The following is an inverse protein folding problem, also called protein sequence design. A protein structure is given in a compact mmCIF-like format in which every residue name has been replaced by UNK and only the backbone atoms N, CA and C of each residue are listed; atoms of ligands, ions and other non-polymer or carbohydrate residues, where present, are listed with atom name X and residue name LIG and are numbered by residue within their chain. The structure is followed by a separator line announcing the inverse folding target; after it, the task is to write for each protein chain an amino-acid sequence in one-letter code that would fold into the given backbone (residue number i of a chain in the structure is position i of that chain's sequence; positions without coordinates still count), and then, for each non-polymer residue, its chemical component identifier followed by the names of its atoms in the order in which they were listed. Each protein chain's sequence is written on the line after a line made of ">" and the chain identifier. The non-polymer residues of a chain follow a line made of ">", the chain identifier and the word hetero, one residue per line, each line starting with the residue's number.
data_IF_542420119822
#
_entry.id   IF_542420119822
#
_cell.length_a   1.000
_cell.length_b   1.000
_cell.length_c   1.000
_cell.angle_alpha   90.00
_cell.angle_beta   90.00
_cell.angle_gamma   90.00
#
_symmetry.space_group_name_H-M   'P 1'
#
loop_
_entity.id
_entity.type
_entity.pdbx_description
1 polymer ?
#
# COMPACT_ATOMS: atom_id res chain seq x y z
N UNK A 1 -2.50 -13.70 21.75
CA UNK A 1 -3.08 -12.25 20.57
C UNK A 1 -2.02 -12.10 19.25
N UNK A 2 -2.51 -11.88 18.38
CA UNK A 2 -1.60 -11.47 17.06
C UNK A 2 -0.87 -10.67 17.26
N UNK A 3 0.43 -10.54 17.08
CA UNK A 3 1.52 -9.50 18.08
C UNK A 3 1.43 -8.38 16.41
N UNK A 4 2.22 -7.39 16.96
CA UNK A 4 2.06 -6.33 16.23
C UNK A 4 3.29 -6.42 14.90
N UNK A 5 2.64 -6.09 13.33
CA UNK A 5 3.56 -6.61 12.32
C UNK A 5 3.51 -5.24 11.35
N UNK A 6 4.34 -4.62 11.35
CA UNK A 6 4.25 -3.11 10.84
C UNK A 6 6.00 -3.04 9.58
N UNK A 7 5.59 -2.44 8.72
CA UNK A 7 6.59 -1.89 8.09
C UNK A 7 7.24 -0.67 8.85
N UNK A 8 9.04 -1.17 8.72
CA UNK A 8 9.43 0.44 9.38
C UNK A 8 10.16 1.11 8.92
N UNK A 9 10.80 0.93 7.38
CA UNK A 9 11.56 1.29 6.21
C UNK A 9 11.40 0.75 5.07
N UNK A 10 11.17 1.76 4.01
CA UNK A 10 11.58 0.68 2.37
C UNK A 10 11.88 1.98 2.27
N UNK A 11 13.06 1.17 0.73
CA UNK A 11 13.61 1.81 0.11
C UNK A 11 13.68 1.33 -1.47
N UNK A 12 13.82 2.11 -2.03
CA UNK A 12 13.88 1.49 -3.83
C UNK A 12 15.12 2.51 -4.39
N UNK A 13 15.56 1.71 -5.89
CA UNK A 13 16.41 2.78 -5.93
C UNK A 13 16.34 2.24 -7.90
N UNK A 14 16.88 2.55 -8.39
CA UNK A 14 16.97 2.95 -10.00
C UNK A 14 15.37 2.18 -10.86
N UNK A 15 14.75 2.42 -9.86
CA UNK A 15 12.92 2.07 -10.44
C UNK A 15 11.92 3.37 -11.23
N UNK A 16 11.60 3.37 -12.37
CA UNK A 16 10.61 3.70 -12.95
C UNK A 16 10.93 5.47 -13.44
N UNK A 17 10.45 6.15 -12.32
CA UNK A 17 11.39 7.49 -12.11
C UNK A 17 12.28 7.77 -10.97
N UNK A 18 12.66 6.93 -10.28
CA UNK A 18 13.46 7.08 -9.12
C UNK A 18 14.81 6.76 -9.89
N UNK A 19 15.95 7.34 -10.20
CA UNK A 19 17.24 6.65 -10.82
C UNK A 19 18.02 6.74 -9.24
N UNK A 20 17.98 7.67 -8.58
CA UNK A 20 18.78 7.41 -7.23
C UNK A 20 17.70 6.69 -6.01
N UNK A 21 18.35 6.81 -5.09
CA UNK A 21 17.69 5.70 -3.76
C UNK A 21 16.27 6.92 -3.28
N UNK A 22 15.17 6.49 -2.79
CA UNK A 22 14.09 7.51 -2.43
C UNK A 22 13.60 6.31 -0.73
N UNK A 23 13.40 6.88 -0.11
CA UNK A 23 13.01 6.06 0.70
C UNK A 23 11.92 6.57 1.68
N UNK A 24 11.30 5.86 1.99
CA UNK A 24 9.98 5.85 3.47
C UNK A 24 10.27 5.64 4.43
N UNK A 25 10.84 5.81 5.32
CA UNK A 25 10.84 5.87 7.20
C UNK A 25 9.76 6.14 7.32
N UNK A 26 9.42 5.04 8.66
CA UNK A 26 8.34 5.18 8.77
C UNK A 26 8.57 5.58 10.58
N UNK A 27 9.63 5.71 11.12
CA UNK A 27 10.42 5.80 12.61
C UNK A 27 9.41 7.30 12.84
N UNK A 28 8.63 7.17 13.94
CA UNK A 28 8.16 8.34 14.20
C UNK A 28 9.43 9.72 14.94
N UNK A 29 9.94 10.74 14.84
CA UNK A 29 10.85 11.19 14.98
C UNK A 29 10.72 11.98 15.88
N UNK A 30 8.77 13.04 16.02
CA UNK A 30 8.94 13.37 17.30
C UNK A 30 7.71 13.61 17.93
N UNK A 31 8.06 14.34 19.01
CA UNK A 31 7.25 13.95 20.31
C UNK A 31 5.75 14.88 20.45
N UNK A 32 5.23 14.96 19.47
CA UNK A 32 3.92 15.80 18.72
C UNK A 32 2.66 14.79 20.17
N UNK A 33 2.24 15.91 20.99
CA UNK A 33 0.93 14.99 21.91
C UNK A 33 -0.55 15.10 20.80
N UNK A 34 -0.52 15.35 20.35
CA UNK A 34 -1.81 15.51 18.85
C UNK A 34 -1.86 14.50 18.19
N UNK A 35 -2.81 14.10 17.76
CA UNK A 35 -3.59 13.31 16.89
C UNK A 35 -2.46 11.63 17.10
N UNK A 36 -2.43 10.89 18.50
CA UNK A 36 -1.56 10.10 19.10
C UNK A 36 -1.87 9.12 18.01
N UNK A 37 -3.13 8.91 17.68
CA UNK A 37 -3.74 7.55 17.31
C UNK A 37 -3.37 7.44 15.54
N UNK A 38 -2.26 8.49 14.88
CA UNK A 38 -1.40 7.91 13.74
C UNK A 38 -0.37 7.37 14.14
N UNK A 39 0.40 7.09 15.14
CA UNK A 39 1.64 6.65 15.67
C UNK A 39 0.86 5.01 16.51
N UNK A 40 2.03 4.03 16.06
CA UNK A 40 1.75 2.94 16.30
C UNK A 40 3.10 2.44 17.46
N UNK A 41 3.25 1.61 18.07
CA UNK A 41 4.88 1.28 18.23
C UNK A 41 6.09 2.03 17.76
N UNK A 42 5.99 3.51 18.08
CA UNK A 42 7.07 4.59 17.77
C UNK A 42 6.85 4.52 16.42
N UNK A 43 5.99 3.81 15.59
CA UNK A 43 5.80 3.81 14.38
C UNK A 43 4.42 4.59 13.19
N UNK A 44 5.22 5.50 12.44
CA UNK A 44 4.24 6.16 11.68
C UNK A 44 3.17 5.02 11.25
N UNK A 45 1.98 5.12 11.73
CA UNK A 45 0.65 4.33 11.16
C UNK A 45 -0.37 4.78 10.21
N UNK A 46 -0.33 6.47 9.93
CA UNK A 46 -0.82 6.79 8.78
C UNK A 46 -0.39 8.09 8.04
N UNK A 47 -0.02 7.68 7.05
CA UNK A 47 0.84 8.65 6.53
C UNK A 47 0.30 9.34 5.42
N UNK A 48 0.31 10.48 4.85
CA UNK A 48 -0.27 11.59 3.34
C UNK A 48 0.81 12.09 2.81
N UNK A 49 1.41 11.45 1.48
CA UNK A 49 2.13 11.86 0.14
C UNK A 49 1.54 12.64 -0.48
N UNK A 50 1.96 14.50 -0.37
CA UNK A 50 1.80 15.01 -1.52
C UNK A 50 2.88 15.44 -2.42
N UNK A 51 1.98 15.87 -3.65
CA UNK A 51 3.22 16.46 -4.59
C UNK A 51 2.53 16.54 -5.71
N UNK A 52 3.18 17.25 -6.71
CA UNK A 52 2.21 17.90 -7.67
C UNK A 52 2.75 16.54 -9.03
N UNK A 53 1.32 16.82 -9.70
CA UNK A 53 0.98 15.67 -10.63
C UNK A 53 2.10 15.46 -11.51
N UNK A 54 2.81 13.83 -12.05
CA UNK A 54 3.50 13.17 -12.73
C UNK A 54 5.13 13.43 -11.90
N UNK A 55 5.01 13.59 -10.10
CA UNK A 55 6.90 13.77 -9.73
C UNK A 55 6.46 12.27 -9.34
N UNK A 56 5.88 11.13 -9.41
CA UNK A 56 6.05 9.87 -9.07
C UNK A 56 5.13 9.00 -7.76
N UNK A 57 4.36 9.64 -7.23
CA UNK A 57 3.75 9.33 -6.21
C UNK A 57 2.93 7.95 -6.66
N UNK A 58 2.93 7.48 -7.48
CA UNK A 58 1.99 6.59 -7.68
C UNK A 58 2.96 5.06 -8.29
N UNK A 59 4.27 5.71 -7.88
CA UNK A 59 5.34 5.08 -8.69
C UNK A 59 6.02 4.60 -7.39
N UNK A 60 5.84 5.44 -6.47
CA UNK A 60 6.35 4.95 -4.91
C UNK A 60 5.27 3.40 -4.31
N UNK A 61 3.71 3.65 -4.66
CA UNK A 61 2.84 2.64 -4.33
C UNK A 61 3.30 1.84 -4.93
N UNK A 62 3.43 1.59 -6.12
CA UNK A 62 3.99 0.24 -7.54
C UNK A 62 5.25 -0.37 -6.96
N UNK A 63 6.55 0.40 -6.53
CA UNK A 63 7.92 0.09 -5.91
C UNK A 63 7.68 -0.60 -4.45
N UNK A 64 6.85 0.04 -3.49
CA UNK A 64 6.13 -0.98 -2.34
C UNK A 64 5.54 -1.94 -2.31
N UNK A 65 5.10 -1.97 -3.89
CA UNK A 65 3.86 -3.19 -3.18
C UNK A 65 4.34 -4.47 -4.50
N UNK A 66 5.97 -3.88 -5.11
CA UNK A 66 6.44 -4.97 -5.85
C UNK A 66 6.75 -6.39 -5.20
N UNK A 67 6.62 -6.08 -3.83
CA UNK A 67 7.28 -7.91 -3.03
C UNK A 67 5.99 -8.47 -3.24
N UNK A 68 4.65 -7.64 -3.38
CA UNK A 68 3.81 -8.65 -3.72
C UNK A 68 3.37 -9.50 -5.26
N UNK A 69 3.79 -8.86 -5.91
CA UNK A 69 4.32 -9.89 -7.32
C UNK A 69 5.27 -10.53 -6.95
N UNK A 70 6.20 -10.25 -6.00
CA UNK A 70 7.59 -10.91 -5.66
C UNK A 70 7.41 -12.44 -5.24
N UNK A 71 6.53 -12.30 -3.89
CA UNK A 71 6.23 -13.21 -2.56
C UNK A 71 5.13 -14.00 -2.93
N UNK A 72 3.90 -13.44 -3.19
CA UNK A 72 2.28 -14.11 -3.41
C UNK A 72 2.15 -14.18 -5.39
N UNK A 73 0.85 -14.89 -5.53
CA UNK A 73 0.22 -14.74 -6.27
C UNK A 73 -1.43 -14.13 -6.96
N UNK A 74 -1.10 -12.77 -5.59
CA UNK A 74 -2.00 -12.06 -5.47
C UNK A 74 -1.88 -11.08 -6.72
N UNK A 75 -3.30 -10.41 -7.09
CA UNK A 75 -3.48 -9.27 -7.94
C UNK A 75 -2.36 -8.65 -8.38
N UNK A 76 -1.38 -8.02 -9.45
CA UNK A 76 -0.87 -7.37 -9.52
C UNK A 76 -1.37 -5.89 -10.65
N UNK A 77 -0.90 -5.01 -10.84
CA UNK A 77 -1.41 -3.90 -11.81
C UNK A 77 -0.17 -4.05 -13.04
N UNK A 78 -0.93 -4.01 -14.19
CA UNK A 78 0.00 -4.03 -15.19
C UNK A 78 0.67 -2.78 -15.50
N UNK A 79 0.53 -1.89 -14.77
CA UNK A 79 1.59 -0.75 -14.87
C UNK A 79 3.03 -0.97 -13.96
N UNK A 80 2.77 -2.01 -12.84
CA UNK A 80 4.08 -2.58 -12.20
C UNK A 80 5.50 -2.82 -13.29
N UNK A 81 4.65 -3.39 -14.45
CA UNK A 81 5.65 -4.59 -15.69
C UNK A 81 6.56 -3.13 -16.55
N UNK A 82 5.65 -1.61 -16.65
CA UNK A 82 5.79 -1.06 -17.72
C UNK A 82 7.22 -0.50 -16.80
N UNK A 83 7.83 0.31 -17.86
CA UNK A 83 9.29 1.22 -17.55
C UNK A 83 9.89 0.38 -16.28
N UNK A 84 9.86 -0.54 -15.84
CA UNK A 84 10.62 -1.10 -14.77
C UNK A 84 11.69 0.04 -14.13
N UNK A 85 12.63 -0.29 -15.36
CA UNK A 85 13.95 0.37 -14.82
C UNK A 85 13.77 2.05 -15.44
N UNK A 86 14.33 2.89 -14.13
CA UNK A 86 14.59 4.20 -14.67
C UNK A 86 15.55 4.41 -15.98
N UNK A 87 14.55 5.17 -16.91
CA UNK A 87 15.49 5.26 -18.67
C UNK A 87 16.74 6.40 -18.89
N UNK A 88 16.91 6.89 -17.33
CA UNK A 88 18.75 7.56 -17.53
C UNK A 88 19.42 7.12 -16.49
N UNK A 89 19.01 6.15 -15.91
CA UNK A 89 20.40 4.95 -15.69
C UNK A 89 21.19 4.03 -16.48
N UNK A 90 22.70 4.16 -16.48
CA UNK A 90 23.43 3.15 -16.66
C UNK A 90 23.18 1.74 -16.08
N UNK A 91 22.61 1.74 -15.18
CA UNK A 91 22.40 -0.01 -14.28
C UNK A 91 21.23 -0.19 -14.95
N UNK A 92 20.92 -1.69 -15.05
CA UNK A 92 19.90 -2.17 -15.47
C UNK A 92 19.27 -2.88 -14.08
N UNK A 93 19.78 -2.81 -13.11
CA UNK A 93 19.54 -3.33 -11.86
C UNK A 93 18.68 -2.26 -11.03
N UNK A 94 17.60 -2.78 -10.45
CA UNK A 94 16.20 -2.15 -9.87
C UNK A 94 16.68 -2.53 -8.42
N UNK A 95 16.82 -1.99 -7.18
CA UNK A 95 17.07 -2.49 -5.68
C UNK A 95 15.99 -1.91 -5.05
N UNK A 96 15.23 -3.50 -4.35
CA UNK A 96 14.38 -2.85 -3.11
C UNK A 96 14.58 -2.96 -2.26
N UNK A 97 14.20 -3.02 -0.62
CA UNK A 97 15.04 -2.89 0.82
C UNK A 97 13.49 -2.78 1.40
N UNK A 98 13.59 -4.12 1.95
CA UNK A 98 12.29 -3.60 3.15
C UNK A 98 12.98 -3.80 4.21
N UNK A 99 12.21 -3.03 5.65
CA UNK A 99 12.73 -3.51 6.78
C UNK A 99 11.80 -3.12 7.90
N UNK A 100 10.77 -4.98 8.33
CA UNK A 100 10.24 -5.45 9.06
C UNK A 100 10.37 -5.12 10.63
N UNK A 101 9.24 -5.27 11.66
CA UNK A 101 9.50 -5.42 13.02
C UNK A 101 8.06 -6.33 12.91
N UNK A 102 8.38 -7.26 13.32
CA UNK A 102 7.68 -8.46 13.87
C UNK A 102 7.59 -8.71 15.29
N UNK A 103 6.62 -8.39 16.24
CA UNK A 103 6.66 -8.45 17.48
C UNK A 103 8.12 -7.76 17.92
N UNK A 104 9.56 -8.53 18.47
CA UNK A 104 10.73 -8.15 19.14
C UNK A 104 11.60 -7.88 17.91
N UNK A 105 11.07 -8.85 16.55
CA UNK A 105 12.32 -9.40 15.84
C UNK A 105 11.89 -8.04 14.53
N UNK A 106 13.51 -7.81 14.32
CA UNK A 106 13.56 -6.55 12.84
C UNK A 106 14.37 -8.16 12.08
N UNK A 107 12.99 -7.75 10.97
CA UNK A 107 13.42 -8.32 9.22
C UNK A 107 14.16 -7.52 7.92
N UNK A 108 14.80 -7.93 7.85
CA UNK A 108 15.10 -7.02 6.39
C UNK A 108 14.89 -8.09 5.27
N UNK A 109 14.49 -7.46 4.18
CA UNK A 109 14.16 -8.22 2.74
C UNK A 109 14.44 -7.68 1.68
N UNK A 110 15.81 -7.93 0.82
CA UNK A 110 16.53 -7.17 0.11
C UNK A 110 16.23 -8.30 -1.00
N UNK A 111 15.82 -7.29 -2.76
CA UNK A 111 16.02 -8.19 -3.85
C UNK A 111 16.80 -7.22 -4.95
N UNK A 112 17.20 -7.57 -5.94
CA UNK A 112 17.70 -6.84 -7.09
C UNK A 112 17.16 -7.72 -7.81
N UNK A 113 16.14 -6.96 -8.75
CA UNK A 113 15.42 -6.94 -10.34
C UNK A 113 15.96 -6.52 -11.38
N UNK A 114 16.23 -7.14 -12.82
CA UNK A 114 16.41 -6.29 -14.27
C UNK A 114 14.87 -5.85 -14.48
N UNK A 115 13.50 -7.12 -14.65
CA UNK A 115 12.20 -6.76 -14.82
C UNK A 115 11.73 -7.34 -13.94
N UNK A 116 10.65 -6.84 -14.23
CA UNK A 116 9.31 -6.77 -12.91
C UNK A 116 8.71 -8.47 -12.34
N UNK A 117 9.47 -9.56 -13.29
CA UNK A 117 9.15 -11.13 -13.04
C UNK A 117 10.95 -11.39 -12.81
N UNK A 118 11.81 -10.60 -12.81
CA UNK A 118 13.54 -11.48 -12.92
C UNK A 118 13.83 -10.97 -11.76
N UNK A 119 14.56 -11.63 -11.21
CA UNK A 119 15.13 -11.50 -9.89
C UNK A 119 16.84 -11.99 -10.23
N UNK A 120 17.02 -11.00 -9.64
CA UNK A 120 18.88 -11.27 -9.69
C UNK A 120 19.16 -11.95 -8.20
N UNK A 121 19.22 -11.15 -7.36
CA UNK A 121 19.76 -11.07 -6.06
C UNK A 121 18.98 -11.29 -5.06
N UNK A 122 18.64 -12.01 -4.00
CA UNK A 122 17.62 -11.90 -2.93
C UNK A 122 18.52 -12.17 -1.61
N UNK A 123 18.37 -11.57 -0.49
CA UNK A 123 18.58 -11.54 1.01
C UNK A 123 17.72 -10.93 1.81
N UNK A 124 17.91 -11.77 2.83
CA UNK A 124 17.55 -12.23 4.37
C UNK A 124 18.08 -11.81 5.37
N UNK A 125 17.44 -11.07 5.99
CA UNK A 125 18.31 -10.91 8.07
C UNK A 125 17.14 -10.90 8.45
N UNK A 126 17.63 -11.02 10.22
CA UNK A 126 17.25 -11.55 11.07
C UNK A 126 17.60 -10.26 11.94
N UNK A 127 17.21 -10.05 12.82
CA UNK A 127 18.16 -9.29 14.01
C UNK A 127 19.37 -9.08 13.54
N UNK A 128 19.57 -8.17 12.30
CA UNK A 128 20.70 -8.19 12.15
C UNK A 128 21.70 -9.03 11.58
N UNK A 129 20.99 -10.27 11.61
CA UNK A 129 22.19 -11.52 11.33
C UNK A 129 21.52 -12.02 9.45
N UNK A 130 22.44 -12.09 8.89
CA UNK A 130 22.70 -12.70 7.48
C UNK A 130 22.13 -14.07 7.37
N UNK A 131 20.74 -14.32 7.25
CA UNK A 131 20.30 -15.88 7.42
C UNK A 131 20.70 -16.39 5.70
N UNK A 132 20.64 -15.71 4.43
CA UNK A 132 21.04 -16.17 3.34
C UNK A 132 21.21 -14.83 2.68
N UNK A 133 22.11 -14.98 1.60
CA UNK A 133 21.86 -14.60 0.28
C UNK A 133 21.96 -15.11 -1.43
N UNK A 134 21.04 -15.04 -1.85
CA UNK A 134 20.90 -15.94 -3.37
C UNK A 134 21.70 -15.48 -4.71
N UNK A 135 22.50 -15.47 -5.40
CA UNK A 135 22.37 -15.35 -7.08
C UNK A 135 21.55 -16.43 -7.88
N UNK A 136 20.84 -15.20 -8.74
CA UNK A 136 20.13 -16.20 -9.53
C UNK A 136 20.77 -16.26 -10.53
N UNK A 137 21.98 -15.45 -10.94
CA UNK A 137 22.89 -16.12 -11.77
C UNK A 137 23.84 -17.40 -12.21
N UNK A 138 24.63 -17.01 -10.60
CA UNK A 138 25.09 -18.18 -10.46
C UNK A 138 24.43 -19.42 -9.82
N UNK A 139 22.81 -19.58 -10.02
CA UNK A 139 22.39 -20.22 -8.77
C UNK A 139 22.64 -20.91 -7.66
N UNK A 140 22.98 -19.81 -6.92
CA UNK A 140 24.39 -20.87 -6.10
C UNK A 140 23.43 -19.53 -4.53
N UNK A 141 23.15 -20.50 -3.57
CA UNK A 141 23.44 -19.70 -2.42
C UNK A 141 24.76 -19.98 -1.62
N UNK A 142 24.98 -18.29 -1.49
CA UNK A 142 26.70 -17.85 -1.24
C UNK A 142 26.59 -17.92 0.54
N UNK A 143 25.70 -17.53 0.94
CA UNK A 143 25.79 -17.36 2.44
C UNK A 143 24.32 -17.94 3.03
N UNK A 144 24.25 -19.14 3.85
CA UNK A 144 23.21 -19.49 4.58
C UNK A 144 23.70 -20.21 5.79
N UNK A 145 23.72 -19.23 7.12
CA UNK A 145 24.30 -18.84 8.35
C UNK A 145 23.72 -19.96 9.04
N UNK A 146 21.81 -19.70 9.26
CA UNK A 146 21.16 -20.30 10.15
C UNK A 146 20.09 -20.30 9.62
N UNK A 147 19.51 -21.65 8.80
CA UNK A 147 18.07 -21.69 7.92
C UNK A 147 17.22 -22.25 9.07
N UNK A 148 17.81 -22.92 10.15
CA UNK A 148 16.72 -23.61 11.41
C UNK A 148 16.13 -21.65 11.68
N UNK A 149 16.34 -20.70 11.86
CA UNK A 149 15.65 -19.87 12.25
C UNK A 149 14.52 -19.35 11.24
N UNK A 150 14.88 -20.19 10.19
CA UNK A 150 13.28 -19.90 8.72
C UNK A 150 12.92 -21.23 8.74
N UNK A 151 13.68 -22.25 9.50
CA UNK A 151 12.44 -23.45 9.07
C UNK A 151 12.89 -23.96 7.84
N UNK A 152 13.82 -23.55 7.04
CA UNK A 152 14.27 -24.05 5.91
C UNK A 152 15.66 -25.32 5.79
N UNK A 153 16.27 -25.63 7.26
CA UNK A 153 17.83 -26.52 7.38
C UNK A 153 17.26 -27.89 6.23
N UNK A 154 16.26 -28.58 6.39
CA UNK A 154 15.64 -29.65 5.24
C UNK A 154 15.98 -29.43 3.85
N UNK A 155 15.58 -28.11 3.41
CA UNK A 155 15.76 -27.82 1.90
C UNK A 155 17.17 -27.71 1.21
N UNK A 156 16.78 -28.51 -0.17
CA UNK A 156 18.34 -28.46 -0.56
C UNK A 156 17.90 -27.20 -1.94
N UNK A 157 19.10 -26.53 -2.00
CA UNK A 157 19.10 -25.35 -2.68
C UNK A 157 20.33 -25.39 -3.91
N UNK A 158 20.79 -26.79 -3.66
CA UNK A 158 22.35 -26.81 -4.52
C UNK A 158 20.91 -27.07 -6.60
N UNK A 159 20.22 -27.66 -6.69
CA UNK A 159 19.27 -27.60 -7.43
C UNK A 159 18.05 -27.21 -7.95
N UNK A 160 18.57 -25.59 -7.41
CA UNK A 160 16.80 -24.85 -7.42
C UNK A 160 17.33 -23.88 -8.86
N UNK A 161 16.49 -24.09 -9.79
CA UNK A 161 16.49 -23.70 -11.25
C UNK A 161 15.12 -23.12 -11.37
N UNK A 162 14.25 -22.35 -10.30
CA UNK A 162 13.41 -21.70 -10.40
C UNK A 162 13.13 -19.87 -10.60
N UNK A 163 12.72 -19.05 -10.88
CA UNK A 163 13.23 -17.55 -11.05
C UNK A 163 12.18 -17.33 -10.29
N UNK A 164 11.60 -17.83 -9.00
CA UNK A 164 10.77 -17.55 -7.57
C UNK A 164 11.44 -17.33 -6.95
N UNK A 165 10.95 -16.60 -5.92
CA UNK A 165 11.94 -15.99 -4.86
C UNK A 165 12.28 -16.76 -4.27
N UNK A 166 13.45 -17.02 -3.43
CA UNK A 166 14.11 -17.88 -2.55
C UNK A 166 12.78 -18.10 -1.09
N UNK A 167 12.37 -16.44 -0.56
CA UNK A 167 11.74 -16.60 0.36
C UNK A 167 10.36 -17.40 -0.34
N UNK A 168 9.59 -17.03 -1.38
CA UNK A 168 8.63 -17.83 -1.53
C UNK A 168 8.71 -19.33 -1.66
N UNK A 169 9.67 -19.91 -2.14
CA UNK A 169 10.34 -21.08 -2.31
C UNK A 169 9.95 -21.83 -1.35
N UNK A 170 10.62 -20.98 0.12
CA UNK A 170 10.92 -21.66 1.57
C UNK A 170 9.69 -21.98 2.26
N UNK A 171 8.55 -20.37 2.03
CA UNK A 171 7.06 -20.49 2.35
C UNK A 171 6.40 -21.87 1.66
N UNK A 172 6.42 -21.91 0.82
CA UNK A 172 5.84 -23.02 0.11
C UNK A 172 6.03 -24.62 0.26
N UNK A 173 7.18 -25.07 0.48
CA UNK A 173 7.94 -26.31 0.75
C UNK A 173 8.19 -26.17 2.22
N UNK A 174 7.81 -25.64 3.32
CA UNK A 174 8.31 -25.89 4.67
C UNK A 174 6.71 -25.85 5.53
N UNK A 175 7.01 -26.38 6.50
CA UNK A 175 5.89 -26.50 7.50
C UNK A 175 6.42 -25.11 8.82
N UNK A 176 5.53 -24.13 8.70
CA UNK A 176 5.92 -23.18 8.80
C UNK A 176 5.43 -23.00 10.25
N UNK A 177 5.58 -22.54 11.82
CA UNK A 177 5.19 -22.15 12.93
C UNK A 177 4.37 -21.14 12.48
N UNK A 178 3.19 -21.03 13.54
CA UNK A 178 2.46 -19.99 13.50
C UNK A 178 3.23 -18.31 13.84
N UNK A 179 4.36 -18.22 14.96
CA UNK A 179 5.10 -17.12 15.15
C UNK A 179 6.53 -17.19 14.26
N UNK A 180 6.87 -18.04 13.43
CA UNK A 180 7.98 -18.15 12.51
C UNK A 180 7.87 -16.54 11.74
N UNK A 181 9.22 -16.34 11.19
CA UNK A 181 9.53 -15.01 10.54
C UNK A 181 8.61 -14.90 9.28
N UNK A 182 9.34 -16.24 8.88
CA UNK A 182 8.71 -16.54 6.78
C UNK A 182 7.09 -16.38 7.03
N UNK A 183 6.38 -17.14 8.01
CA UNK A 183 5.20 -17.01 7.84
C UNK A 183 4.53 -15.73 8.45
N UNK A 184 4.98 -15.06 9.29
CA UNK A 184 4.50 -13.10 9.73
C UNK A 184 5.06 -12.75 8.62
N UNK A 185 5.85 -12.47 7.78
CA UNK A 185 6.25 -11.79 6.83
C UNK A 185 4.95 -12.38 5.59
N UNK A 186 4.91 -13.48 5.43
CA UNK A 186 3.90 -14.00 4.30
C UNK A 186 2.91 -13.55 4.38
N UNK A 187 2.57 -13.72 6.02
CA UNK A 187 1.22 -13.05 6.08
C UNK A 187 0.93 -11.21 6.26
N UNK A 188 2.10 -10.54 6.22
CA UNK A 188 2.08 -8.84 6.12
C UNK A 188 1.43 -9.02 4.20
N UNK A 189 2.58 -9.10 3.93
CA UNK A 189 2.38 -9.19 2.37
C UNK A 189 1.00 -9.74 1.90
N UNK A 190 0.49 -10.57 1.74
CA UNK A 190 -0.78 -11.39 1.81
C UNK A 190 -1.79 -10.54 2.08
N UNK A 191 -1.55 -9.45 2.83
CA UNK A 191 -2.71 -8.54 3.64
C UNK A 191 -2.06 -7.12 3.20
N UNK A 192 -1.44 -7.12 1.81
CA UNK A 192 -1.16 -5.66 1.70
C UNK A 192 -2.12 -5.80 0.55
N UNK A 193 -2.97 -4.00 0.78
CA UNK A 193 -3.72 -3.71 -0.18
C UNK A 193 -3.04 -2.28 -0.57
N UNK A 194 -3.31 -2.17 -2.18
CA UNK A 194 -2.91 -1.18 -3.31
C UNK A 194 -4.41 -1.08 -3.88
N UNK A 195 -4.73 0.44 -4.29
CA UNK A 195 -6.06 0.42 -5.18
C UNK A 195 -5.93 2.08 -5.40
N UNK A 196 -6.77 2.65 -6.18
CA UNK A 196 -7.05 3.95 -6.61
C UNK A 196 -8.68 3.86 -6.94
N UNK A 197 -9.62 4.78 -6.56
CA UNK A 197 -10.81 4.80 -6.46
C UNK A 197 -10.89 5.41 -7.72
N UNK A 198 -10.93 4.98 -8.94
CA UNK A 198 -11.65 4.83 -10.35
C UNK A 198 -12.42 3.98 -10.72
N UNK A 199 -13.34 4.39 -11.59
CA UNK A 199 -13.90 3.41 -12.69
C UNK A 199 -13.08 1.79 -12.76
N UNK A 200 -12.05 1.73 -13.34
CA UNK A 200 -11.62 0.64 -13.74
C UNK A 200 -11.02 -0.11 -12.66
N UNK A 201 -11.16 0.46 -11.13
CA UNK A 201 -11.21 -0.80 -10.11
C UNK A 201 -9.93 -1.48 -10.35
N UNK A 202 -8.84 -0.17 -10.51
CA UNK A 202 -7.38 -1.09 -10.43
C UNK A 202 -6.58 -1.28 -8.94
N UNK A 203 -5.75 -2.55 -9.02
CA UNK A 203 -5.54 -3.04 -7.90
C UNK A 203 -4.32 -3.92 -7.55
N UNK A 204 -3.70 -3.86 -6.25
CA UNK A 204 -2.64 -4.71 -6.08
C UNK A 204 -2.97 -5.57 -4.75
N UNK A 205 -2.94 -6.99 -4.84
CA UNK A 205 -3.06 -7.53 -3.35
C UNK A 205 -4.25 -7.96 -2.84
N UNK A 206 -4.43 -8.28 -1.80
CA UNK A 206 -5.73 -8.81 -1.09
C UNK A 206 -6.39 -10.12 -2.06
N UNK A 207 -6.49 -9.43 -2.97
CA UNK A 207 -7.34 -10.82 -4.19
C UNK A 207 -6.46 -11.43 -4.84
N UNK A 208 -6.87 -13.08 -5.50
CA UNK A 208 -5.81 -13.18 -6.40
C UNK A 208 -6.43 -13.20 -7.84
N UNK A 209 -8.08 -12.98 -7.82
CA UNK A 209 -8.32 -12.52 -9.16
C UNK A 209 -9.23 -11.00 -9.51
N UNK A 210 -9.48 -10.36 -10.76
CA UNK A 210 -10.45 -9.23 -10.51
C UNK A 210 -11.69 -9.85 -10.69
N UNK A 211 -12.52 -8.37 -9.27
CA UNK A 211 -13.37 -8.25 -8.95
C UNK A 211 -14.30 -7.27 -9.82
N UNK A 212 -15.45 -7.97 -9.82
CA UNK A 212 -17.02 -7.34 -10.40
C UNK A 212 -17.34 -6.65 -8.54
N UNK A 213 -17.31 -5.59 -8.83
CA UNK A 213 -18.06 -4.68 -7.62
C UNK A 213 -19.72 -4.86 -7.00
N UNK A 214 -19.55 -4.42 -8.90
CA UNK A 214 -21.38 -4.22 -8.08
C UNK A 214 -21.85 -6.11 -8.47
N UNK A 215 -21.89 -6.87 -9.02
CA UNK A 215 -21.92 -7.99 -8.55
C UNK A 215 -21.44 -9.01 -7.32
N UNK A 216 -20.71 -8.43 -6.47
CA UNK A 216 -19.98 -8.69 -5.22
C UNK A 216 -21.25 -8.36 -4.04
N UNK A 217 -21.84 -6.88 -4.52
CA UNK A 217 -22.38 -5.65 -3.81
C UNK A 217 -24.15 -7.04 -3.68
N UNK A 218 -24.01 -7.04 -5.09
CA UNK A 218 -25.51 -8.03 -4.94
C UNK A 218 -25.78 -9.10 -4.88
N UNK A 219 -24.60 -10.31 -4.76
CA UNK A 219 -24.04 -11.29 -4.37
C UNK A 219 -24.39 -11.45 -2.82
N UNK A 220 -23.78 -10.09 -1.91
CA UNK A 220 -23.68 -10.70 -0.46
C UNK A 220 -24.89 -9.64 0.24
N UNK A 221 -25.86 -9.23 -0.63
CA UNK A 221 -26.84 -8.30 -0.05
C UNK A 221 -26.75 -7.35 0.59
N UNK A 222 -25.44 -6.50 0.09
CA UNK A 222 -25.24 -4.99 0.45
C UNK A 222 -25.75 -4.51 -0.02
N UNK A 223 -26.64 -4.16 -1.07
CA UNK A 223 -27.89 -3.11 -1.56
C UNK A 223 -28.06 -1.90 -0.74
N UNK A 224 -28.48 -2.65 0.54
CA UNK A 224 -29.23 -1.50 1.57
C UNK A 224 -28.18 -1.05 2.69
N UNK A 225 -27.09 -1.62 2.72
CA UNK A 225 -26.20 -1.02 3.32
C UNK A 225 -25.15 0.33 2.36
N UNK A 226 -24.96 -0.37 1.34
CA UNK A 226 -24.14 0.85 0.47
C UNK A 226 -25.28 1.73 0.02
N UNK A 227 -26.36 1.70 0.03
CA UNK A 227 -26.85 3.09 -0.04
C UNK A 227 -27.29 4.10 0.87
N UNK A 228 -27.07 3.29 2.59
CA UNK A 228 -26.54 3.79 3.46
C UNK A 228 -25.25 4.62 3.30
N UNK A 229 -24.68 4.28 3.15
CA UNK A 229 -22.91 4.88 2.92
C UNK A 229 -22.77 6.06 1.90
N UNK A 230 -23.63 5.72 0.80
CA UNK A 230 -23.65 6.99 0.13
C UNK A 230 -24.28 8.14 0.48
N UNK A 231 -25.64 7.75 1.48
CA UNK A 231 -25.90 8.92 1.90
C UNK A 231 -25.55 9.85 3.20
N UNK A 232 -24.66 8.81 3.97
CA UNK A 232 -24.02 9.36 4.99
C UNK A 232 -22.50 9.67 4.55
N UNK A 233 -21.82 9.35 3.65
CA UNK A 233 -20.93 9.73 3.64
C UNK A 233 -21.28 11.18 2.28
N UNK A 234 -21.52 11.31 0.90
CA UNK A 234 -22.17 11.83 0.30
C UNK A 234 -23.38 12.42 0.04
N UNK A 235 -24.23 12.45 0.73
CA UNK A 235 -25.46 12.79 0.80
C UNK A 235 -26.47 12.33 -0.18
N UNK A 236 -26.23 11.30 -1.11
CA UNK A 236 -26.52 10.96 -2.07
C UNK A 236 -27.48 9.64 -1.58
N UNK A 237 -28.60 10.49 -1.57
CA UNK A 237 -30.29 9.68 -2.21
C UNK A 237 -30.58 8.81 -3.26
N UNK A 238 -29.95 7.56 -3.49
CA UNK A 238 -30.56 6.51 -4.74
C UNK A 238 -31.69 5.63 -4.56
N UNK A 239 -31.57 5.18 -5.07
CA UNK A 239 -33.21 4.21 -5.39
C UNK A 239 -32.21 3.35 -5.82
N UNK A 240 -31.51 2.35 -5.45
CA UNK A 240 -30.87 0.77 -5.87
C UNK A 240 -31.24 0.06 -6.07
N UNK A 241 -31.39 -1.05 -7.13
CA UNK A 241 -32.02 -2.33 -7.11
C UNK A 241 -31.08 -3.14 -7.56
N UNK A 242 -31.55 -4.29 -7.72
CA UNK A 242 -30.53 -5.54 -8.87
C UNK A 242 -31.55 -6.02 -9.76
N UNK A 243 -30.60 -6.72 -10.87
CA UNK A 243 -31.08 -7.65 -11.63
C UNK A 243 -30.18 -8.87 -12.08
N UNK A 244 -30.43 -9.72 -12.74
CA UNK A 244 -29.72 -10.71 -12.89
C UNK A 244 -29.69 -11.19 -14.86
N UNK A 245 -28.76 -10.61 -14.98
CA UNK A 245 -28.49 -10.49 -16.39
C UNK A 245 -27.62 -11.85 -17.10
N UNK A 246 -28.11 -12.54 -17.97
CA UNK A 246 -27.59 -13.81 -17.67
C UNK A 246 -26.30 -14.86 -16.90
N UNK A 247 -25.52 -14.37 -16.64
CA UNK A 247 -24.31 -15.00 -15.72
C UNK A 247 -23.96 -13.87 -14.46
N UNK A 248 -24.33 -12.69 -14.69
CA UNK A 248 -23.93 -11.67 -14.02
C UNK A 248 -25.11 -11.13 -13.04
N UNK A 249 -24.70 -10.29 -11.74
CA UNK A 249 -25.68 -9.93 -11.00
C UNK A 249 -25.14 -8.27 -11.39
N UNK A 250 -26.01 -7.70 -11.81
CA UNK A 250 -25.92 -5.47 -11.80
C UNK A 250 -26.84 -4.87 -10.99
N UNK A 251 -26.19 -3.93 -11.01
CA UNK A 251 -26.67 -2.96 -9.77
C UNK A 251 -27.41 -2.37 -10.71
N UNK A 252 -28.75 -2.06 -10.21
CA UNK A 252 -29.65 -1.11 -10.94
C UNK A 252 -29.64 0.19 -9.83
N UNK A 253 -30.03 1.48 -10.97
CA UNK A 253 -30.53 2.57 -9.91
C UNK A 253 -31.79 2.70 -10.77
N UNK A 254 -32.97 2.75 -9.77
CA UNK A 254 -34.59 2.93 -10.13
C UNK A 254 -34.84 3.94 -10.39
N UNK A 255 -35.38 4.18 -11.48
CA UNK A 255 -35.96 5.90 -12.04
C UNK A 255 -37.68 5.47 -12.03
N UNK A 256 -38.13 6.43 -12.18
CA UNK A 256 -39.95 6.25 -12.31
C UNK A 256 -40.11 5.64 -13.76
N UNK A 257 -39.78 5.95 -14.53
CA UNK A 257 -40.15 4.83 -15.92
C UNK A 257 -39.49 3.64 -16.21
N UNK A 258 -38.01 3.29 -15.84
CA UNK A 258 -37.55 2.17 -15.68
C UNK A 258 -35.87 2.13 -15.07
N UNK A 259 -35.63 0.76 -14.47
CA UNK A 259 -34.50 1.01 -14.45
C UNK A 259 -33.17 1.43 -14.99
N UNK A 260 -31.78 1.78 -14.55
CA UNK A 260 -31.04 1.73 -15.11
C UNK A 260 -29.54 0.53 -14.91
N UNK A 261 -28.92 0.43 -15.72
CA UNK A 261 -27.48 -0.50 -15.16
C UNK A 261 -26.70 1.10 -14.46
N UNK A 262 -26.28 0.87 -13.15
CA UNK A 262 -25.84 1.52 -12.41
C UNK A 262 -24.54 2.07 -13.05
N UNK A 263 -23.52 1.06 -13.88
CA UNK A 263 -22.21 1.50 -14.17
C UNK A 263 -22.37 2.27 -15.75
N UNK A 264 -23.57 2.65 -15.81
CA UNK A 264 -23.43 3.19 -16.99
C UNK A 264 -24.29 5.07 -16.49
N UNK A 265 -24.77 4.66 -15.24
CA UNK A 265 -25.80 6.14 -15.22
C UNK A 265 -24.84 7.13 -14.00
N UNK A 266 -23.97 5.83 -12.95
CA UNK A 266 -23.33 6.37 -12.07
C UNK A 266 -22.22 7.60 -12.08
N UNK A 267 -22.25 9.11 -11.29
CA UNK A 267 -20.58 9.59 -11.57
C UNK A 267 -19.88 9.21 -11.41
N UNK A 268 -18.89 9.85 -11.85
CA UNK A 268 -17.29 9.42 -11.38
C UNK A 268 -17.34 9.04 -9.82
N UNK A 269 -17.72 10.12 -9.46
CA UNK A 269 -18.00 10.50 -7.30
C UNK A 269 -18.80 8.79 -6.98
N UNK A 270 -19.97 8.50 -7.52
CA UNK A 270 -20.60 7.54 -7.05
C UNK A 270 -19.76 6.36 -7.17
N UNK A 271 -18.80 6.15 -8.28
CA UNK A 271 -18.18 5.09 -8.86
C UNK A 271 -17.01 4.55 -7.87
N UNK A 272 -16.29 5.80 -7.87
CA UNK A 272 -15.02 5.68 -6.69
C UNK A 272 -15.40 5.44 -5.22
N UNK A 273 -16.60 5.59 -5.02
CA UNK A 273 -17.02 5.17 -3.78
C UNK A 273 -17.60 4.04 -3.53
N UNK A 274 -18.40 3.37 -5.04
CA UNK A 274 -18.26 1.72 -4.42
C UNK A 274 -17.56 1.31 -4.76
N UNK A 275 -16.40 1.39 -5.03
CA UNK A 275 -15.08 0.69 -4.92
C UNK A 275 -14.58 1.05 -3.92
N UNK A 276 -14.85 2.35 -3.54
CA UNK A 276 -14.03 2.21 -2.16
C UNK A 276 -14.72 1.21 -0.97
N UNK A 277 -16.34 1.82 -1.38
CA UNK A 277 -16.91 1.13 -0.49
C UNK A 277 -17.02 -0.91 -0.14
N UNK A 278 -16.57 -0.97 -1.76
CA UNK A 278 -15.70 -2.48 -1.08
C UNK A 278 -14.85 -3.00 -0.69
N UNK A 279 -13.56 -2.05 -0.79
CA UNK A 279 -12.44 -2.31 0.07
C UNK A 279 -12.48 -1.85 1.43
N UNK A 280 -13.45 -0.85 1.66
CA UNK A 280 -13.84 -0.56 3.28
C UNK A 280 -14.47 -1.77 3.88
N UNK A 281 -15.16 -2.86 3.67
CA UNK A 281 -15.79 -3.97 4.08
C UNK A 281 -14.49 -5.11 4.35
N UNK A 282 -13.30 -4.64 3.60
CA UNK A 282 -12.12 -5.43 3.96
C UNK A 282 -11.26 -5.05 4.69
N UNK A 283 -11.33 -3.85 4.91
CA UNK A 283 -10.36 -3.53 5.77
C UNK A 283 -9.80 -3.99 7.04
N UNK A 284 -10.69 -4.87 7.42
CA UNK A 284 -10.30 -5.59 8.66
C UNK A 284 -9.38 -6.51 8.70
N UNK A 285 -9.29 -6.81 7.05
CA UNK A 285 -8.46 -8.08 6.77
C UNK A 285 -6.83 -7.54 6.35
N UNK A 286 -7.12 -6.24 5.82
CA UNK A 286 -5.64 -5.28 5.38
C UNK A 286 -5.12 -5.28 6.73
N UNK A 287 -3.54 -5.40 6.66
CA UNK A 287 -2.32 -5.39 7.12
C UNK A 287 -1.50 -3.75 7.10
N UNK A 288 -1.11 -3.44 5.64
CA UNK A 288 -0.89 -2.67 4.44
C UNK A 288 -1.71 -1.72 3.64
N UNK A 289 -2.30 -0.65 3.90
CA UNK A 289 -2.99 -0.28 2.79
C UNK A 289 -2.36 1.01 1.90
N UNK A 290 -2.09 1.56 0.68
CA UNK A 290 -2.24 2.07 0.19
C UNK A 290 -3.32 2.76 -1.05
N UNK A 291 -3.64 3.98 -0.88
CA UNK A 291 -4.71 4.36 -2.06
C UNK A 291 -4.10 5.68 -2.64
N UNK A 292 -3.80 4.80 -3.90
CA UNK A 292 -3.62 6.52 -4.97
C UNK A 292 -4.28 7.52 -5.23
N UNK A 293 -4.41 8.75 -5.28
CA UNK A 293 -4.90 9.86 -5.51
C UNK A 293 -6.58 9.68 -4.78
N UNK A 294 -6.56 8.70 -3.51
CA UNK A 294 -7.83 9.15 -2.79
C UNK A 294 -9.20 9.94 -2.82
N UNK A 295 -8.32 11.13 -3.15
CA UNK A 295 -9.16 12.46 -3.20
C UNK A 295 -10.02 13.06 -4.44
N UNK A 296 -9.55 12.07 -5.50
CA UNK A 296 -9.54 12.51 -6.74
C UNK A 296 -10.84 13.07 -7.49
N UNK A 297 -11.62 12.12 -6.95
CA UNK A 297 -13.43 12.19 -7.62
C UNK A 297 -14.32 12.75 -5.91
N UNK A 298 -13.30 13.14 -4.43
CA UNK A 298 -14.72 13.34 -3.68
C UNK A 298 -14.10 15.12 -3.54
N UNK A 299 -15.18 15.50 -2.65
CA UNK A 299 -14.72 17.19 -2.67
C UNK A 299 -14.12 17.01 -1.31
N UNK A 300 -14.11 18.36 -0.82
CA UNK A 300 -12.99 18.27 0.88
C UNK A 300 -13.70 17.17 1.92
N UNK A 301 -14.82 17.88 1.84
CA UNK A 301 -15.80 17.05 3.51
C UNK A 301 -15.68 15.93 3.49
N UNK A 302 -16.09 15.14 2.00
CA UNK A 302 -16.26 13.56 2.10
C UNK A 302 -14.41 13.04 1.94
N UNK A 303 -13.75 13.69 1.73
CA UNK A 303 -12.07 13.35 1.47
C UNK A 303 -11.56 13.42 3.56
N UNK A 304 -11.93 14.25 3.57
CA UNK A 304 -11.63 14.61 4.88
C UNK A 304 -12.40 13.17 5.89
N UNK A 305 -13.36 13.01 5.84
CA UNK A 305 -14.34 11.81 6.49
C UNK A 305 -13.69 10.65 6.32
N UNK A 306 -12.74 10.28 4.76
CA UNK A 306 -12.76 8.94 4.89
C UNK A 306 -11.29 9.23 5.59
N UNK A 307 -10.31 9.95 5.65
CA UNK A 307 -9.20 10.39 6.67
C UNK A 307 -9.50 10.02 8.03
N UNK A 308 -10.45 10.43 8.56
CA UNK A 308 -10.93 10.13 9.59
C UNK A 308 -11.85 9.00 10.22
N UNK A 309 -12.08 7.83 9.03
CA UNK A 309 -12.60 6.53 9.16
C UNK A 309 -11.37 6.18 9.15
N UNK A 310 -9.92 6.32 8.12
CA UNK A 310 -9.24 5.40 7.87
C UNK A 310 -8.12 5.15 9.62
N UNK A 311 -7.90 6.68 9.78
CA UNK A 311 -7.12 6.79 11.68
C UNK A 311 -7.92 5.56 12.32
N UNK A 312 -9.13 5.61 12.13
CA UNK A 312 -9.91 4.17 13.43
C UNK A 312 -8.88 2.69 13.00
N UNK A 313 -8.83 2.62 12.25
CA UNK A 313 -8.33 1.21 11.66
C UNK A 313 -6.90 0.92 12.40
N UNK A 314 -6.47 1.12 13.81
CA UNK A 314 -5.13 0.83 14.36
C UNK A 314 -3.89 -0.14 13.82
N UNK A 315 -4.72 -1.42 13.34
CA UNK A 315 -3.58 -2.20 12.84
C UNK A 315 -3.30 -2.22 11.50
N UNK A 316 -3.86 -1.36 10.59
CA UNK A 316 -3.61 -1.41 9.49
C UNK A 316 -2.51 0.14 9.28
N UNK A 317 -1.18 0.07 8.72
CA UNK A 317 -0.92 0.73 8.30
C UNK A 317 -1.35 1.59 6.95
N UNK A 318 -1.25 3.14 6.84
CA UNK A 318 -1.74 3.61 5.12
C UNK A 318 -0.89 4.50 5.19
N UNK A 319 -1.11 4.45 3.50
CA UNK A 319 -0.51 5.57 2.84
C UNK A 319 -1.63 5.98 2.09
N UNK A 320 -1.79 7.26 2.09
CA UNK A 320 -2.43 8.01 1.26
C UNK A 320 -1.93 9.29 0.05
N UNK A 321 -2.04 8.87 -1.00
CA UNK A 321 -1.82 10.29 -2.08
C UNK A 321 -2.83 11.29 -2.10
N UNK A 322 -1.99 12.94 -2.27
CA UNK A 322 -2.80 13.92 -2.58
C UNK A 322 -2.07 14.54 -3.80
N UNK A 323 -2.72 15.23 -4.29
CA UNK A 323 -2.53 16.53 -4.59
C UNK A 323 -2.95 17.89 -4.36
N UNK A 324 -4.29 17.54 -2.92
CA UNK A 324 -5.18 18.44 -2.24
C UNK A 324 -4.98 19.16 -1.24
N UNK A 325 -4.15 20.41 -0.78
CA UNK A 325 -3.50 20.83 -0.09
C UNK A 325 -4.38 21.18 0.86
N UNK A 326 -5.42 21.44 0.91
CA UNK A 326 -6.30 21.91 2.08
C UNK A 326 -6.94 20.23 2.87
N UNK A 327 -6.14 19.28 2.65
CA UNK A 327 -6.28 18.15 3.60
C UNK A 327 -4.80 18.16 4.17
N UNK A 328 -4.04 19.19 4.35
CA UNK A 328 -2.73 19.23 4.69
C UNK A 328 -3.18 19.86 6.07
N UNK A 329 -3.95 19.63 7.40
CA UNK A 329 -4.36 20.03 8.65
C UNK A 329 -4.00 18.92 9.63
N UNK A 330 -3.55 20.18 10.98
CA UNK A 330 -3.12 19.30 12.52
C UNK A 330 -4.54 18.19 13.09
N UNK A 331 -5.96 18.66 12.57
CA UNK A 331 -6.87 18.55 12.96
C UNK A 331 -6.87 16.77 12.23
N UNK A 332 -6.05 16.49 11.06
CA UNK A 332 -6.28 15.41 10.72
C UNK A 332 -5.05 14.37 10.93
N UNK A 333 -4.00 15.03 10.77
CA UNK A 333 -2.89 14.44 10.73
C UNK A 333 -1.97 14.61 11.86
N UNK A 334 -0.69 14.59 11.98
CA UNK A 334 0.32 14.95 12.87
C UNK A 334 1.19 15.54 11.55
N UNK A 335 2.21 16.55 11.69
CA UNK A 335 2.92 16.96 10.61
C UNK A 335 4.29 16.00 10.27
N UNK A 336 4.80 15.27 11.17
CA UNK A 336 5.82 13.83 10.71
C UNK A 336 4.78 12.74 9.88
N UNK A 337 3.29 13.18 10.03
CA UNK A 337 2.84 12.04 9.24
C UNK A 337 2.45 12.61 7.39
N UNK A 338 2.74 13.66 6.90
CA UNK A 338 2.88 14.34 6.23
C UNK A 338 4.27 14.26 5.73
N UNK A 339 4.17 14.18 4.19
CA UNK A 339 4.90 14.10 3.25
C UNK A 339 5.22 14.40 2.05
N UNK A 340 6.48 14.95 1.79
CA UNK A 340 6.36 15.67 0.26
C UNK A 340 6.96 15.17 -0.64
N UNK A 341 6.77 14.62 -1.84
CA UNK A 341 7.39 13.86 -2.95
C UNK A 341 7.79 15.01 -3.68
N UNK A 342 9.15 15.47 -4.22
CA UNK A 342 9.73 16.42 -4.96
C UNK A 342 10.92 16.17 -5.70
N UNK A 343 11.09 16.33 -6.78
CA UNK A 343 12.57 15.85 -7.46
C UNK A 343 13.02 14.61 -7.19
N UNK A 344 12.19 13.40 -6.82
CA UNK A 344 13.03 12.22 -6.25
C UNK A 344 13.20 12.15 -4.87
N UNK A 345 12.96 13.20 -4.27
CA UNK A 345 12.95 12.97 -2.76
C UNK A 345 11.78 12.95 -1.97
N UNK A 346 11.86 12.43 -1.07
CA UNK A 346 10.33 12.07 -0.35
C UNK A 346 10.85 12.76 1.45
N UNK A 347 10.15 13.59 1.85
CA UNK A 347 10.59 14.59 3.22
C UNK A 347 9.40 14.57 3.92
N UNK A 348 9.19 13.93 5.37
CA UNK A 348 8.35 14.34 5.90
C UNK A 348 7.93 16.43 6.58
N UNK A 349 6.84 17.08 6.66
CA UNK A 349 6.64 18.21 7.31
C UNK A 349 7.82 18.82 8.16
N UNK A 350 7.88 17.87 8.77
CA UNK A 350 8.50 18.03 10.44
C UNK A 350 10.35 17.70 10.21
N UNK A 351 10.74 17.10 9.31
CA UNK A 351 12.29 17.32 8.65
C UNK A 351 12.25 18.11 7.97
N UNK A 352 11.26 18.96 7.03
CA UNK A 352 11.77 19.63 5.71
C UNK A 352 11.89 21.19 6.76
N UNK A 353 11.51 21.54 8.31
CA UNK A 353 11.38 22.66 8.62
C UNK A 353 12.39 22.77 10.13
N UNK A 354 13.16 23.68 10.57
CA UNK A 354 13.98 23.72 11.62
C UNK A 354 12.66 24.70 12.81
N UNK A 355 11.49 25.31 12.15
CA UNK A 355 10.56 25.40 13.46
C UNK A 355 9.54 24.14 13.81
N UNK A 356 9.34 24.73 15.30
CA UNK A 356 8.78 23.56 15.99
C UNK A 356 7.56 24.15 15.25
N UNK A 357 6.74 22.91 14.68
CA UNK A 357 5.51 23.34 14.83
C UNK A 357 4.72 22.70 15.84
N UNK A 358 3.24 23.01 16.16
CA UNK A 358 2.27 23.22 16.99
C UNK A 358 1.01 23.16 16.57
N UNK A 359 0.20 22.49 17.59
CA UNK A 359 -1.04 22.07 17.25
C UNK A 359 -1.64 23.20 16.61
N UNK A 360 -1.97 24.35 16.95
CA UNK A 360 -2.18 25.30 16.20
C UNK A 360 -2.02 26.38 15.30
N UNK A 361 -0.53 25.39 14.58
CA UNK A 361 -0.46 26.15 12.97
C UNK A 361 -0.96 25.43 11.77
N UNK A 362 -0.75 26.68 11.10
CA UNK A 362 -1.95 26.10 9.99
C UNK A 362 -0.72 26.14 8.66
N UNK A 363 -1.11 24.20 8.75
CA UNK A 363 0.19 23.80 8.23
C UNK A 363 0.12 23.88 6.71
N UNK A 364 -1.93 24.32 6.13
CA UNK A 364 -1.57 24.25 4.40
C UNK A 364 -1.16 25.85 4.02
N UNK A 365 -1.38 27.08 5.16
CA UNK A 365 -0.50 28.16 4.60
C UNK A 365 0.70 28.19 4.89
N UNK A 366 1.49 27.42 5.62
CA UNK A 366 2.68 27.06 5.84
C UNK A 366 3.70 25.99 4.36
N UNK A 367 2.84 25.50 4.13
CA UNK A 367 2.97 24.99 3.01
C UNK A 367 3.28 25.72 1.41
N UNK A 368 2.14 26.78 1.67
CA UNK A 368 1.95 27.34 0.24
C UNK A 368 3.00 28.99 0.42
N UNK A 369 3.77 29.04 1.49
CA UNK A 369 4.42 30.21 1.77
C UNK A 369 5.97 29.14 2.02
N UNK A 370 5.91 28.53 1.01
CA UNK A 370 7.06 27.32 0.65
C UNK A 370 7.58 26.83 1.91
N UNK A 371 7.54 26.87 3.12
CA UNK A 371 8.16 26.55 4.44
C UNK A 371 8.61 24.57 4.29
N UNK A 372 7.98 24.03 3.52
CA UNK A 372 8.53 22.95 3.23
C UNK A 372 9.23 22.55 1.79
N UNK A 373 10.08 23.61 1.30
CA UNK A 373 10.27 23.36 -0.09
C UNK A 373 11.54 23.14 -0.55
N UNK A 374 12.75 22.69 0.92
CA UNK A 374 13.76 22.50 1.07
C UNK A 374 14.04 21.09 0.18
#
# INVERSE_FOLDING_TARGET
>A
MIGDRMLVKFSVKNYKNFKDEITLDFNAKRDYKFNTNCIKNELLNKIMIFGKNGVGKSNIGYALFDIVGTLTDKMVDANQENNFINADSDSPIAEFNYEFKFDNDKVIYKYQKTEFKKILFEELYVNDEKIYDYDFKDKKMNNSVNLDIIGASTLNFEYYESNMAILKYIANNTIQAENSIIRQLMQFVTKMLWFRSLKDNRYIGLENESVNVSDWVVKNNLIGEFKKFLYENAGLKLDLGSAKLVDKNVLLENHKKFPLVWESVASSGASALLIYFYWYKHFNDVKFLFIDEFDAFYHFELSKKIIENIVKYDNMQTILTSHNTYLVNNELLRPDCYFKLNNGKLTSFSDSTDREIREGHNLEKMLRQGEFDE
#
